data_IF_284614406885
#
_entry.id   IF_284614406885
#
_cell.length_a   1.000
_cell.length_b   1.000
_cell.length_c   1.000
_cell.angle_alpha   90.00
_cell.angle_beta   90.00
_cell.angle_gamma   90.00
#
_symmetry.space_group_name_H-M   'P 1'
#
loop_
_entity.id
_entity.type
_entity.pdbx_description
1 polymer ?
#
# COMPACT_ATOMS: atom_id res chain seq x y z
N UNK A 1 -28.24 8.54 6.72
CA UNK A 1 -26.85 8.37 6.73
C UNK A 1 -25.91 6.76 6.66
N UNK A 2 -25.12 6.39 5.83
CA UNK A 2 -24.64 5.47 5.48
C UNK A 2 -23.04 5.88 4.72
N UNK A 3 -22.02 5.43 5.12
CA UNK A 3 -20.71 5.01 4.71
C UNK A 3 -20.13 4.14 3.34
N UNK A 4 -19.57 4.59 2.94
CA UNK A 4 -19.39 3.65 1.67
C UNK A 4 -17.78 3.53 1.82
N UNK A 5 -16.75 2.51 2.23
CA UNK A 5 -16.11 2.13 2.64
C UNK A 5 -15.08 1.39 1.36
N UNK A 6 -14.04 2.15 0.55
CA UNK A 6 -13.68 1.67 -0.78
C UNK A 6 -12.29 0.76 -0.59
N UNK A 7 -11.60 0.77 0.84
CA UNK A 7 -10.81 0.00 1.67
C UNK A 7 -10.55 -1.67 1.24
N UNK A 8 -9.57 -1.87 0.39
CA UNK A 8 -9.60 -3.35 -0.15
C UNK A 8 -9.48 -4.49 1.33
N UNK A 9 -10.07 -5.70 0.91
CA UNK A 9 -9.53 -6.95 1.64
C UNK A 9 -10.19 -6.62 2.59
N UNK A 10 -9.24 -7.20 4.09
CA UNK A 10 -9.69 -7.76 5.60
C UNK A 10 -9.73 -6.45 6.19
N UNK A 11 -8.88 -5.87 5.99
CA UNK A 11 -9.46 -4.01 6.57
C UNK A 11 -10.13 -2.99 6.14
N UNK A 12 -10.83 -3.58 4.76
CA UNK A 12 -11.75 -2.65 4.00
C UNK A 12 -13.21 -3.11 5.40
N UNK A 13 -13.29 -4.50 5.41
CA UNK A 13 -14.21 -5.29 6.44
C UNK A 13 -14.40 -5.16 7.50
N UNK A 14 -13.32 -5.22 8.12
CA UNK A 14 -12.89 -4.41 9.69
C UNK A 14 -13.35 -2.80 10.34
N UNK A 15 -12.93 -2.19 9.09
CA UNK A 15 -13.18 -0.88 9.23
C UNK A 15 -14.94 -0.44 8.99
N UNK A 16 -15.86 -1.20 8.35
CA UNK A 16 -17.18 -1.19 8.10
C UNK A 16 -17.63 -1.99 9.39
N UNK A 17 -17.46 -2.78 9.79
CA UNK A 17 -17.70 -3.47 11.21
C UNK A 17 -17.34 -2.48 12.36
N UNK A 18 -16.33 -1.82 12.53
CA UNK A 18 -16.12 -0.84 13.37
C UNK A 18 -16.90 0.48 13.48
N UNK A 19 -17.12 1.02 12.42
CA UNK A 19 -18.38 2.02 11.57
C UNK A 19 -20.04 1.55 12.47
N UNK A 20 -19.93 0.19 11.91
CA UNK A 20 -21.41 -0.76 12.00
C UNK A 20 -21.65 -0.58 13.64
N UNK A 21 -21.00 -0.71 14.46
CA UNK A 21 -20.33 -0.93 15.89
C UNK A 21 -20.64 0.33 16.75
N UNK A 22 -20.32 1.35 16.18
CA UNK A 22 -20.71 2.96 16.83
C UNK A 22 -22.50 3.22 15.54
N UNK A 23 -23.32 1.98 15.43
CA UNK A 23 -24.74 2.17 15.05
C UNK A 23 -24.82 3.25 13.72
N UNK A 24 -23.86 3.05 12.23
CA UNK A 24 -23.51 4.27 11.61
C UNK A 24 -23.37 3.05 10.29
N UNK A 25 -24.54 3.16 9.60
CA UNK A 25 -24.42 1.78 8.27
C UNK A 25 -23.40 2.12 7.47
N UNK A 26 -22.85 0.96 7.07
CA UNK A 26 -21.49 0.93 6.50
C UNK A 26 -21.68 -0.18 5.02
N UNK A 27 -21.30 0.31 3.85
CA UNK A 27 -20.94 -0.73 2.79
C UNK A 27 -19.51 -0.65 2.31
N UNK A 28 -18.99 -1.85 2.20
CA UNK A 28 -17.84 -2.93 1.70
C UNK A 28 -18.29 -2.49 0.72
N UNK A 29 -16.94 -1.74 -0.28
CA UNK A 29 -17.42 -1.67 -1.77
C UNK A 29 -16.03 -1.91 -2.11
N UNK A 30 -14.89 -2.11 -2.28
CA UNK A 30 -13.17 -2.53 -2.51
C UNK A 30 -13.44 -1.71 -4.00
N UNK A 31 -12.71 -1.19 -4.25
CA UNK A 31 -12.23 -0.20 -5.81
C UNK A 31 -11.21 -1.34 -6.68
N UNK A 32 -9.89 -1.15 -5.83
CA UNK A 32 -9.17 -2.21 -6.07
C UNK A 32 -8.63 -3.89 -5.05
N UNK A 33 -7.68 -4.69 -6.18
CA UNK A 33 -7.78 -6.05 -5.51
C UNK A 33 -6.33 -6.14 -5.16
N UNK A 34 -5.42 -6.39 -4.46
CA UNK A 34 -3.95 -6.70 -4.42
C UNK A 34 -3.73 -8.33 -4.70
N UNK A 35 -3.13 -8.57 -5.55
CA UNK A 35 -2.27 -9.89 -6.26
C UNK A 35 -0.88 -10.14 -6.18
N UNK A 36 -0.11 -11.13 -5.83
CA UNK A 36 0.43 -12.19 -6.25
C UNK A 36 1.53 -10.98 -7.71
N UNK A 37 2.51 -10.68 -7.40
CA UNK A 37 3.55 -10.49 -8.59
C UNK A 37 3.99 -11.86 -9.64
N UNK A 38 3.89 -11.60 -10.67
CA UNK A 38 4.11 -13.18 -11.50
C UNK A 38 5.67 -13.37 -11.63
N UNK A 39 6.34 -11.87 -11.93
CA UNK A 39 8.29 -12.12 -12.03
C UNK A 39 8.59 -12.09 -10.63
N UNK A 40 8.44 -13.38 -10.09
CA UNK A 40 9.04 -13.16 -8.67
C UNK A 40 9.98 -14.32 -8.26
N UNK A 41 10.66 -14.93 -9.24
CA UNK A 41 11.39 -15.87 -9.22
C UNK A 41 12.74 -15.52 -9.11
N UNK A 42 12.91 -14.46 -9.37
CA UNK A 42 14.43 -13.96 -8.66
C UNK A 42 14.83 -13.24 -7.12
N UNK A 43 13.26 -13.24 -6.75
CA UNK A 43 13.08 -12.54 -5.27
C UNK A 43 14.23 -13.19 -4.20
N UNK A 44 14.27 -14.34 -4.07
CA UNK A 44 15.40 -14.85 -2.63
C UNK A 44 16.65 -14.18 -3.09
N UNK A 45 17.07 -14.63 -4.50
CA UNK A 45 18.57 -14.14 -5.18
C UNK A 45 18.85 -12.45 -4.68
N UNK A 46 17.86 -11.61 -5.02
CA UNK A 46 18.01 -10.49 -5.04
C UNK A 46 18.03 -9.95 -3.65
N UNK A 47 17.15 -10.87 -2.65
CA UNK A 47 17.46 -10.05 -1.31
C UNK A 47 18.52 -10.65 -0.28
N UNK A 48 18.75 -11.79 -1.33
CA UNK A 48 20.36 -12.25 -0.74
C UNK A 48 21.69 -11.27 -0.94
N UNK A 49 21.55 -10.99 -1.85
CA UNK A 49 22.50 -10.28 -2.76
C UNK A 49 22.41 -8.36 -2.14
N UNK A 50 21.47 -8.08 -1.25
CA UNK A 50 21.52 -6.83 -1.15
C UNK A 50 21.59 -6.72 0.04
N UNK A 51 22.68 -5.44 0.71
CA UNK A 51 23.01 -4.71 1.60
C UNK A 51 22.09 -4.32 2.80
N UNK A 52 20.85 -3.59 1.91
CA UNK A 52 19.62 -3.45 2.38
C UNK A 52 18.20 -3.69 1.82
N UNK A 53 17.33 -3.96 2.46
CA UNK A 53 16.06 -4.30 1.77
C UNK A 53 15.31 -3.36 2.58
N UNK A 54 14.26 -2.52 1.79
CA UNK A 54 13.16 -1.30 2.07
C UNK A 54 12.42 -1.84 2.15
N UNK A 55 11.03 -2.31 2.79
CA UNK A 55 9.64 -2.84 2.55
C UNK A 55 8.52 -0.81 2.68
N UNK A 56 8.09 -0.28 1.97
CA UNK A 56 7.90 0.65 1.50
C UNK A 56 6.00 0.42 1.76
N UNK A 57 5.42 -0.78 2.19
CA UNK A 57 4.08 -1.19 3.23
C UNK A 57 3.93 -2.32 3.61
N UNK A 58 3.03 -2.21 4.69
CA UNK A 58 2.50 -3.99 5.33
C UNK A 58 2.48 -4.82 3.95
N UNK A 59 1.93 -4.67 2.88
CA UNK A 59 1.53 -5.41 1.66
C UNK A 59 2.72 -6.06 0.74
N UNK A 60 3.64 -5.32 1.01
CA UNK A 60 5.38 -5.31 0.43
C UNK A 60 5.64 -6.77 1.42
N UNK A 61 5.83 -7.21 2.48
CA UNK A 61 5.99 -7.51 3.66
C UNK A 61 5.36 -8.71 3.61
N UNK A 62 3.73 -8.84 3.37
CA UNK A 62 2.59 -9.75 3.29
C UNK A 62 3.35 -10.66 2.14
N UNK A 63 3.40 -10.19 0.85
CA UNK A 63 3.79 -10.93 -0.36
C UNK A 63 5.14 -11.27 -0.27
N UNK A 64 5.78 -10.37 0.16
CA UNK A 64 7.43 -11.05 0.23
C UNK A 64 7.18 -12.56 1.11
N UNK A 65 6.80 -11.99 2.01
CA UNK A 65 6.69 -13.43 3.24
C UNK A 65 6.14 -14.33 2.39
N UNK A 66 4.71 -14.18 1.68
CA UNK A 66 4.21 -15.32 0.76
C UNK A 66 5.07 -16.43 -0.22
N UNK A 67 5.64 -15.15 -1.17
CA UNK A 67 6.63 -15.31 -1.89
C UNK A 67 7.78 -16.80 -1.58
N UNK A 68 8.29 -16.44 -0.66
CA UNK A 68 9.55 -17.10 -0.10
C UNK A 68 9.27 -18.20 0.44
N UNK A 69 7.88 -18.23 0.78
CA UNK A 69 7.80 -19.77 1.59
C UNK A 69 7.07 -20.68 0.29
N UNK A 70 6.36 -19.84 -0.67
CA UNK A 70 6.16 -20.61 -2.05
C UNK A 70 7.51 -21.52 -2.33
N UNK A 71 8.85 -20.58 -2.25
CA UNK A 71 9.82 -21.15 -3.46
C UNK A 71 10.73 -21.49 -2.00
N UNK A 72 10.04 -21.94 -0.58
CA UNK A 72 10.69 -22.07 0.62
C UNK A 72 12.32 -21.64 0.92
N UNK A 73 12.37 -20.48 0.18
CA UNK A 73 13.49 -19.81 0.38
C UNK A 73 13.04 -18.97 2.00
N UNK A 74 14.18 -18.29 2.45
CA UNK A 74 14.34 -17.33 4.06
C UNK A 74 14.54 -16.33 3.46
N UNK A 75 14.48 -15.15 4.83
CA UNK A 75 14.71 -13.94 5.19
C UNK A 75 16.47 -13.76 5.24
N UNK A 76 17.44 -13.61 4.53
CA UNK A 76 18.64 -13.19 4.64
C UNK A 76 18.93 -12.49 6.25
N UNK A 77 19.48 -13.27 6.87
CA UNK A 77 20.33 -12.48 8.04
C UNK A 77 21.04 -11.63 7.95
N UNK A 78 22.19 -11.36 6.91
CA UNK A 78 23.01 -10.40 6.76
C UNK A 78 22.59 -8.67 6.51
N UNK A 79 21.61 -8.93 6.37
CA UNK A 79 20.87 -7.55 5.26
C UNK A 79 20.62 -6.43 6.35
N UNK A 80 20.58 -5.03 5.90
CA UNK A 80 20.26 -4.35 7.13
C UNK A 80 18.78 -3.90 6.44
N UNK A 81 17.24 -3.89 7.53
CA UNK A 81 16.26 -4.05 7.04
C UNK A 81 15.91 -2.83 7.24
N UNK A 82 14.99 -1.79 6.51
CA UNK A 82 14.49 -0.75 6.78
C UNK A 82 12.86 -0.83 6.52
N UNK A 83 12.35 0.30 7.23
CA UNK A 83 10.42 0.24 7.17
C UNK A 83 10.15 1.76 6.64
N UNK A 84 9.56 2.22 6.40
CA UNK A 84 8.50 3.67 5.66
C UNK A 84 8.12 4.17 6.88
N UNK A 85 7.72 2.87 8.00
CA UNK A 85 6.92 3.70 8.71
C UNK A 85 6.88 2.04 10.15
N UNK A 86 6.75 2.73 11.23
CA UNK A 86 6.14 1.91 11.94
C UNK A 86 5.39 0.27 12.40
N UNK A 87 4.23 0.64 11.48
CA UNK A 87 3.69 -0.38 11.22
C UNK A 87 4.30 -1.75 10.47
N UNK A 88 4.97 -0.82 9.46
CA UNK A 88 5.80 -1.76 8.41
C UNK A 88 6.60 -2.78 9.32
N UNK A 89 7.81 -1.98 9.96
CA UNK A 89 8.40 -2.10 10.55
C UNK A 89 8.39 -3.15 11.38
N UNK A 90 7.10 -3.28 12.31
CA UNK A 90 6.80 -4.34 13.29
C UNK A 90 6.45 -5.58 12.33
N UNK A 91 5.95 -5.47 11.04
CA UNK A 91 5.47 -6.70 10.71
C UNK A 91 6.45 -7.04 9.79
N UNK A 92 7.96 -6.41 8.70
CA UNK A 92 9.06 -6.57 8.82
C UNK A 92 9.77 -7.48 9.58
N UNK A 93 9.89 -7.01 10.89
CA UNK A 93 10.72 -7.67 12.42
C UNK A 93 10.14 -8.87 13.13
N UNK A 94 8.61 -8.97 12.54
CA UNK A 94 7.76 -10.22 12.93
C UNK A 94 8.56 -11.52 12.06
N UNK A 95 8.80 -10.95 11.06
CA UNK A 95 9.09 -12.26 9.51
C UNK A 95 10.21 -11.98 9.42
N UNK A 96 11.62 -11.48 9.56
CA UNK A 96 12.53 -11.32 9.73
C UNK A 96 13.61 -12.15 10.77
N UNK A 97 12.23 -11.68 11.80
CA UNK A 97 13.54 -11.99 13.14
C UNK A 97 14.62 -11.06 13.35
N UNK A 98 14.45 -9.67 12.78
CA UNK A 98 15.64 -9.01 12.66
C UNK A 98 14.99 -7.82 13.39
N UNK A 99 16.22 -6.50 13.48
CA UNK A 99 16.07 -5.04 14.05
C UNK A 99 15.69 -4.82 13.05
N UNK A 100 14.46 -3.89 12.69
CA UNK A 100 14.13 -3.00 11.58
C UNK A 100 13.97 -1.41 12.03
N UNK A 101 14.71 -0.89 11.25
CA UNK A 101 14.92 1.15 11.39
C UNK A 101 13.94 1.59 10.55
N UNK A 102 13.18 2.30 11.39
CA UNK A 102 12.16 3.38 10.42
C UNK A 102 12.44 4.41 10.99
N UNK A 103 11.42 5.83 10.47
CA UNK A 103 11.42 7.24 11.12
C UNK A 103 10.15 7.15 12.12
N UNK A 104 10.26 8.19 12.44
CA UNK A 104 9.28 8.77 13.61
C UNK A 104 8.09 9.14 13.26
N UNK A 105 8.16 9.82 11.30
CA UNK A 105 7.51 10.53 11.00
C UNK A 105 6.98 9.44 9.50
N UNK A 106 6.29 8.68 9.25
CA UNK A 106 6.10 7.66 8.36
C UNK A 106 5.80 8.13 6.99
N UNK A 107 7.12 8.48 6.31
CA UNK A 107 6.95 9.56 4.78
C UNK A 107 7.86 9.18 4.32
N UNK A 108 7.80 9.55 3.12
CA UNK A 108 9.86 9.26 2.15
C UNK A 108 10.99 10.44 2.72
N UNK A 109 10.54 11.27 3.23
CA UNK A 109 10.91 12.46 3.20
C UNK A 109 12.26 12.13 4.80
N UNK A 110 11.46 12.00 6.03
CA UNK A 110 12.02 11.79 7.01
C UNK A 110 12.60 9.79 6.35
N UNK A 111 11.95 9.00 6.00
CA UNK A 111 13.04 7.76 5.87
C UNK A 111 14.18 8.50 5.21
N UNK A 112 14.26 9.02 4.17
CA UNK A 112 15.51 9.30 3.88
C UNK A 112 16.16 10.16 4.91
N UNK A 113 16.24 10.39 5.84
CA UNK A 113 17.23 10.95 7.04
C UNK A 113 17.78 10.08 7.76
N UNK A 114 17.07 8.96 7.59
CA UNK A 114 17.63 7.63 8.50
C UNK A 114 19.17 7.72 8.55
N UNK A 115 20.15 7.53 9.81
CA UNK A 115 21.29 7.43 9.99
C UNK A 115 21.64 6.13 8.71
N UNK A 116 21.14 5.13 8.55
CA UNK A 116 21.67 4.20 7.97
C UNK A 116 21.98 4.80 6.20
N UNK A 117 20.96 5.86 5.74
CA UNK A 117 21.29 6.46 4.27
C UNK A 117 22.32 7.64 4.21
N UNK A 118 23.36 7.36 5.26
CA UNK A 118 24.42 8.57 5.32
C UNK A 118 25.36 8.12 4.19
N UNK A 119 25.83 6.55 4.30
CA UNK A 119 26.67 6.28 3.44
C UNK A 119 26.17 5.25 2.94
N UNK A 120 25.67 5.60 1.57
CA UNK A 120 25.13 4.25 0.32
C UNK A 120 25.80 3.74 -0.74
N UNK A 121 26.97 4.98 -0.79
CA UNK A 121 27.49 4.40 -2.60
C UNK A 121 27.96 3.06 -2.55
N UNK A 122 27.96 2.67 -3.95
CA UNK A 122 28.17 0.87 -3.92
C UNK A 122 27.10 0.39 -3.60
N UNK A 123 26.28 0.07 -2.01
CA UNK A 123 25.58 -0.54 -1.45
C UNK A 123 24.60 -0.79 -2.47
N UNK A 124 24.40 -2.15 -2.54
CA UNK A 124 22.54 -3.18 -3.21
C UNK A 124 21.95 -2.65 -2.49
N UNK A 125 20.87 -2.25 -3.29
CA UNK A 125 19.69 -1.49 -2.26
C UNK A 125 18.57 -2.34 -2.62
N UNK A 126 17.75 -3.12 -2.07
CA UNK A 126 16.18 -3.98 -2.69
C UNK A 126 14.88 -3.05 -2.09
N UNK A 127 14.45 -2.14 -2.67
CA UNK A 127 12.65 -1.64 -2.42
C UNK A 127 11.60 -2.67 -2.85
N UNK A 128 11.03 -3.56 -1.56
CA UNK A 128 10.03 -3.96 -1.57
C UNK A 128 9.36 -3.47 -1.51
N UNK A 129 8.05 -3.31 -2.63
CA UNK A 129 6.78 -2.28 -3.48
C UNK A 129 5.91 -3.21 -4.42
N UNK A 130 4.73 -2.64 -4.36
CA UNK A 130 3.94 -3.22 -5.77
C UNK A 130 3.90 -2.52 -6.75
N UNK A 131 2.74 -2.36 -7.98
CA UNK A 131 3.13 -1.71 -9.35
C UNK A 131 3.04 -0.49 -9.62
N UNK A 132 2.63 0.28 -8.52
CA UNK A 132 3.07 1.74 -7.98
C UNK A 132 3.45 2.06 -6.94
N UNK A 133 3.59 3.94 -7.07
CA UNK A 133 4.21 4.08 -5.85
C UNK A 133 4.92 5.58 -5.91
N UNK A 134 5.61 6.11 -4.97
CA UNK A 134 6.61 7.22 -5.41
C UNK A 134 7.86 7.03 -5.18
N UNK A 135 8.44 7.53 -6.83
CA UNK A 135 9.75 7.54 -6.79
C UNK A 135 10.87 7.87 -5.81
N UNK A 136 10.93 8.88 -5.07
CA UNK A 136 11.49 9.71 -3.84
C UNK A 136 12.77 9.02 -3.34
N UNK A 137 12.83 7.93 -3.32
CA UNK A 137 13.51 7.14 -2.53
C UNK A 137 14.49 6.49 -3.33
N UNK A 138 14.01 5.59 -4.34
CA UNK A 138 14.79 5.43 -5.25
C UNK A 138 15.73 6.20 -6.18
N UNK A 139 15.34 7.70 -6.46
CA UNK A 139 15.74 8.92 -7.27
C UNK A 139 16.68 9.20 -5.95
N UNK A 140 16.86 9.64 -4.64
CA UNK A 140 17.19 9.86 -3.53
C UNK A 140 18.70 9.34 -3.39
N UNK A 141 18.36 7.56 -3.51
CA UNK A 141 19.24 6.87 -3.10
C UNK A 141 20.54 6.86 -4.36
N UNK A 142 19.76 6.23 -5.27
CA UNK A 142 20.95 6.55 -6.84
C UNK A 142 21.50 7.74 -7.18
N UNK A 143 20.93 8.69 -6.69
CA UNK A 143 21.38 9.58 -6.44
C UNK A 143 22.77 9.91 -5.70
N UNK A 144 22.96 9.05 -4.58
CA UNK A 144 23.94 8.50 -3.83
C UNK A 144 25.07 7.59 -3.99
N UNK A 145 25.05 7.30 -5.52
CA UNK A 145 25.24 6.39 -5.61
C UNK A 145 25.24 4.80 -5.71
N UNK A 146 24.35 4.70 -4.99
CA UNK A 146 23.78 3.08 -4.18
C UNK A 146 23.70 2.53 -5.58
N UNK A 147 23.75 1.19 -5.77
CA UNK A 147 23.06 0.22 -6.70
C UNK A 147 20.83 -0.09 -6.28
N UNK A 148 20.42 0.38 -6.41
CA UNK A 148 18.77 0.70 -6.39
C UNK A 148 18.03 -0.18 -7.59
N UNK A 149 17.36 -1.12 -6.87
CA UNK A 149 16.38 -2.01 -7.54
C UNK A 149 14.57 -2.47 -6.74
N UNK A 150 14.22 -2.87 -7.79
CA UNK A 150 12.96 -2.58 -7.24
C UNK A 150 12.33 -3.79 -6.95
N UNK A 151 11.86 -4.38 -6.28
CA UNK A 151 11.09 -5.74 -6.00
C UNK A 151 9.63 -5.91 -6.05
N UNK A 152 8.90 -5.52 -6.89
CA UNK A 152 7.45 -5.41 -7.20
C UNK A 152 7.05 -6.80 -6.75
N UNK A 153 6.48 -7.45 -5.51
CA UNK A 153 6.14 -8.62 -4.92
C UNK A 153 4.62 -8.30 -5.05
N UNK A 154 3.58 -7.08 -5.42
CA UNK A 154 2.15 -7.61 -5.05
C UNK A 154 2.04 -6.43 -6.54
N UNK A 155 0.26 -6.25 -7.19
CA UNK A 155 -0.53 -5.50 -8.15
C UNK A 155 -1.26 -5.26 -7.38
N UNK A 156 -1.60 -4.31 -7.97
CA UNK A 156 -2.99 -3.29 -7.67
C UNK A 156 -3.84 -3.98 -8.72
N UNK A 157 -4.77 -4.32 -8.72
CA UNK A 157 -5.73 -4.10 -10.19
C UNK A 157 -7.32 -3.48 -9.43
N UNK A 158 -7.68 -2.78 -10.60
CA UNK A 158 -9.15 -2.62 -10.27
C UNK A 158 -10.31 -3.58 -10.02
N UNK A 159 -10.89 -3.51 -9.52
CA UNK A 159 -12.33 -4.42 -9.12
C UNK A 159 -13.42 -3.84 -10.20
N UNK A 160 -13.76 -4.56 -11.51
CA UNK A 160 -14.32 -3.70 -12.27
C UNK A 160 -16.14 -4.10 -11.63
N UNK A 161 -17.16 -2.90 -11.62
CA UNK A 161 -17.91 -3.28 -11.02
C UNK A 161 -19.22 -2.22 -12.11
N UNK A 162 -20.56 -2.46 -11.88
CA UNK A 162 -21.72 -1.92 -12.50
C UNK A 162 -22.12 -0.77 -11.56
N UNK A 163 -21.57 0.59 -12.44
CA UNK A 163 -21.39 1.84 -11.57
C UNK A 163 -22.91 2.17 -11.08
N UNK A 164 -24.01 1.79 -12.52
CA UNK A 164 -25.62 2.09 -12.42
C UNK A 164 -26.06 1.79 -10.97
N UNK A 165 -26.06 -0.11 -11.24
CA UNK A 165 -26.39 -0.71 -10.20
C UNK A 165 -26.16 -0.82 -8.79
N UNK A 166 -24.46 -0.39 -9.00
CA UNK A 166 -24.16 0.24 -7.82
C UNK A 166 -24.37 1.45 -6.88
N UNK A 167 -24.60 2.58 -7.70
CA UNK A 167 -24.86 3.82 -7.49
C UNK A 167 -26.18 3.94 -6.55
N UNK A 168 -26.75 3.58 -7.38
CA UNK A 168 -28.30 3.02 -7.34
C UNK A 168 -28.83 2.56 -5.64
N UNK A 169 -27.92 1.40 -5.36
CA UNK A 169 -28.15 0.56 -4.19
C UNK A 169 -27.39 1.71 -3.16
N UNK A 170 -26.21 2.11 -3.34
CA UNK A 170 -25.64 3.65 -2.56
C UNK A 170 -26.83 4.49 -2.49
N UNK A 171 -27.32 5.36 -3.27
CA UNK A 171 -28.48 6.05 -2.82
C UNK A 171 -29.50 5.19 -2.14
N UNK A 172 -30.05 4.24 -2.30
CA UNK A 172 -31.24 3.59 -1.87
C UNK A 172 -30.98 3.23 -0.21
N UNK A 173 -29.51 2.70 0.02
CA UNK A 173 -29.54 3.08 1.46
C UNK A 173 -28.71 3.95 1.83
N UNK A 174 -28.89 5.62 1.21
CA UNK A 174 -28.22 6.68 1.89
C UNK A 174 -27.38 7.39 2.23
N UNK A 175 -26.74 6.58 1.55
CA UNK A 175 -25.09 6.83 1.39
C UNK A 175 -24.70 8.23 1.25
N UNK A 176 -23.62 8.97 2.13
CA UNK A 176 -23.34 10.52 2.35
C UNK A 176 -21.98 10.53 2.35
N UNK A 177 -21.49 9.51 3.12
CA UNK A 177 -19.74 9.69 2.91
C UNK A 177 -19.42 8.50 2.32
N UNK A 178 -17.60 8.77 1.78
CA UNK A 178 -17.09 7.62 1.15
C UNK A 178 -15.64 7.82 1.91
N UNK A 179 -15.14 6.68 1.68
CA UNK A 179 -13.68 6.64 2.41
C UNK A 179 -12.55 6.12 1.44
N UNK A 180 -11.84 6.70 1.14
CA UNK A 180 -10.87 6.56 0.65
C UNK A 180 -9.62 6.68 0.80
N UNK A 181 -8.72 5.67 -0.09
CA UNK A 181 -7.55 5.44 0.70
C UNK A 181 -6.29 6.28 -0.61
N UNK A 182 -6.64 6.07 -1.26
CA UNK A 182 -5.49 6.73 -2.53
C UNK A 182 -6.38 7.65 -3.20
N UNK A 183 -5.92 8.84 -4.31
CA UNK A 183 -6.22 9.73 -5.33
C UNK A 183 -6.46 8.25 -6.52
N UNK A 184 -5.85 7.16 -6.18
CA UNK A 184 -6.12 6.21 -7.68
C UNK A 184 -7.46 5.82 -7.85
N UNK A 185 -7.97 5.37 -6.39
CA UNK A 185 -8.89 5.16 -6.19
C UNK A 185 -10.44 6.04 -6.51
N UNK A 186 -10.09 7.30 -6.31
CA UNK A 186 -11.21 8.65 -6.68
C UNK A 186 -11.13 8.25 -8.38
N UNK A 187 -9.54 8.72 -8.61
CA UNK A 187 -9.60 9.01 -10.53
C UNK A 187 -10.37 7.39 -10.79
N UNK A 188 -9.68 6.30 -10.04
CA UNK A 188 -11.10 4.70 -10.93
C UNK A 188 -12.19 4.85 -11.06
N UNK A 189 -12.70 5.28 -9.59
CA UNK A 189 -14.43 5.76 -9.20
C UNK A 189 -14.62 6.66 -10.71
N UNK A 190 -14.28 7.57 -10.76
CA UNK A 190 -14.72 8.98 -11.41
C UNK A 190 -14.78 8.19 -12.69
N UNK A 191 -13.91 7.58 -13.37
CA UNK A 191 -13.34 7.07 -14.76
C UNK A 191 -14.41 6.02 -14.59
N UNK A 192 -15.04 4.88 -13.83
CA UNK A 192 -16.02 4.39 -14.47
C UNK A 192 -17.49 4.82 -13.69
N UNK A 193 -17.72 6.01 -13.85
CA UNK A 193 -18.79 6.62 -13.89
C UNK A 193 -19.13 7.77 -15.47
N UNK A 194 -20.66 7.77 -15.19
CA UNK A 194 -21.59 8.61 -15.88
C UNK A 194 -21.04 9.80 -15.97
N UNK A 195 -21.23 11.66 -16.60
CA UNK A 195 -21.47 12.59 -15.97
C UNK A 195 -22.73 13.10 -14.35
N UNK A 196 -23.89 12.34 -15.11
CA UNK A 196 -24.71 12.70 -13.70
C UNK A 196 -24.60 11.71 -12.66
N UNK A 197 -23.90 10.78 -12.34
CA UNK A 197 -23.52 10.03 -11.29
C UNK A 197 -21.92 10.42 -10.80
N UNK A 198 -21.03 11.43 -11.30
CA UNK A 198 -20.36 12.03 -10.75
C UNK A 198 -20.66 13.22 -10.07
N UNK A 199 -22.07 14.16 -10.65
CA UNK A 199 -22.34 15.12 -10.30
C UNK A 199 -23.02 14.67 -8.43
N UNK A 200 -23.20 13.48 -8.40
CA UNK A 200 -23.72 12.66 -7.23
C UNK A 200 -22.84 12.53 -6.44
N UNK A 201 -21.53 11.85 -7.26
CA UNK A 201 -20.40 11.38 -5.95
C UNK A 201 -19.70 12.77 -5.35
N UNK A 202 -19.95 13.76 -6.08
CA UNK A 202 -19.54 15.16 -5.60
C UNK A 202 -20.15 15.76 -4.67
N UNK A 203 -21.19 15.50 -4.32
CA UNK A 203 -22.30 15.51 -3.13
C UNK A 203 -21.67 14.91 -1.72
N UNK A 204 -20.79 13.51 -1.71
CA UNK A 204 -20.63 13.27 -0.77
C UNK A 204 -19.51 13.53 -0.08
N UNK A 205 -19.35 13.46 1.52
CA UNK A 205 -18.59 13.72 2.39
C UNK A 205 -17.17 12.79 2.31
N UNK A 206 -16.05 13.31 2.06
CA UNK A 206 -15.07 12.59 1.60
C UNK A 206 -14.25 12.74 2.50
N UNK A 207 -13.58 11.48 2.81
CA UNK A 207 -12.51 10.88 4.12
C UNK A 207 -11.49 10.32 3.94
N UNK A 208 -10.46 11.04 3.74
CA UNK A 208 -9.37 10.54 3.29
C UNK A 208 -8.05 10.29 4.37
N UNK A 209 -7.32 9.44 4.34
CA UNK A 209 -5.89 9.39 5.45
C UNK A 209 -4.73 10.67 5.47
N UNK A 210 -5.05 11.63 4.68
CA UNK A 210 -3.92 12.51 4.49
C UNK A 210 -4.24 13.80 4.11
N UNK A 211 -4.06 14.85 4.42
CA UNK A 211 -3.86 16.46 3.28
C UNK A 211 -3.31 15.93 2.40
N UNK A 212 -2.59 15.25 1.80
CA UNK A 212 -2.44 15.18 0.69
C UNK A 212 -3.22 14.34 -0.65
N UNK A 213 -4.31 13.75 -0.33
CA UNK A 213 -5.56 12.98 -0.92
C UNK A 213 -6.81 13.54 -0.97
N UNK A 214 -7.03 14.80 -0.20
CA UNK A 214 -7.84 15.76 -0.12
C UNK A 214 -7.82 16.65 -1.47
#
# INVERSE_FOLDING_TARGET
MAVLVTRPGQDGIELCEAIQAQHTDAIHHPLIQFQSSDDIQSLPSKLHNADIVIAVSQHAVHYTQKILKEQQAKWPASVSYLAIGQKTAYKLGKVTQQKVHYPTISDSEHFLQLPQFKNVSQLSIVILRGNSGRELIFESLSNKNASVEYAEVYQRHPIPFNSEDSIQYWRSRNVDTLILTSSEQLSYLEQSMSKIQKDWLHTLSLLVPSQRIA
#
